data_IF_477275112111
#
_entry.id   IF_477275112111
#
_cell.length_a   1.000
_cell.length_b   1.000
_cell.length_c   1.000
_cell.angle_alpha   90.00
_cell.angle_beta   90.00
_cell.angle_gamma   90.00
#
_symmetry.space_group_name_H-M   'P 1'
#
loop_
_entity.id
_entity.type
_entity.pdbx_description
1 polymer ?
#
# COMPACT_ATOMS: atom_id res chain seq x y z
N UNK A 1 -9.54 13.05 -4.89
CA UNK A 1 -7.95 12.73 -5.99
C UNK A 1 -8.13 14.68 -7.07
N UNK A 2 -9.15 14.14 -7.98
CA UNK A 2 -9.30 15.48 -8.60
C UNK A 2 -8.25 17.69 -8.61
N UNK A 3 -8.33 17.08 -7.28
CA UNK A 3 -8.31 18.47 -6.82
C UNK A 3 -6.21 18.46 -6.84
N UNK A 4 -5.88 17.29 -6.47
CA UNK A 4 -4.40 17.22 -6.12
C UNK A 4 -4.16 16.66 -7.36
N UNK A 5 -4.47 16.29 -8.33
CA UNK A 5 -4.31 15.50 -9.81
C UNK A 5 -5.29 16.40 -10.32
N UNK A 6 -4.93 17.56 -10.93
CA UNK A 6 -6.46 17.98 -12.08
C UNK A 6 -6.23 17.75 -13.14
N UNK A 7 -4.76 17.02 -14.05
CA UNK A 7 -4.64 16.36 -15.20
C UNK A 7 -5.63 15.19 -15.27
N UNK A 8 -6.16 14.63 -14.61
CA UNK A 8 -7.02 13.12 -14.52
C UNK A 8 -8.38 13.99 -15.31
N UNK A 9 -8.83 15.26 -14.79
CA UNK A 9 -10.26 15.43 -15.53
C UNK A 9 -10.20 15.80 -16.75
N UNK A 10 -9.11 15.67 -17.60
CA UNK A 10 -8.54 15.04 -19.42
C UNK A 10 -8.80 13.22 -19.52
N UNK A 11 -8.68 12.73 -18.37
CA UNK A 11 -8.96 11.31 -18.36
C UNK A 11 -9.54 10.27 -17.27
N UNK A 12 -10.91 11.00 -17.36
CA UNK A 12 -11.50 10.08 -16.00
C UNK A 12 -11.83 8.79 -16.13
N UNK A 13 -11.32 7.89 -16.78
CA UNK A 13 -11.18 6.47 -16.85
C UNK A 13 -9.71 6.01 -15.74
N UNK A 14 -8.63 7.05 -15.88
CA UNK A 14 -7.32 7.02 -15.26
C UNK A 14 -7.53 6.76 -13.99
N UNK A 15 -8.61 6.96 -13.14
CA UNK A 15 -8.86 6.34 -12.00
C UNK A 15 -8.75 5.10 -11.78
N UNK A 16 -9.06 4.27 -12.70
CA UNK A 16 -9.36 2.76 -12.81
C UNK A 16 -7.94 1.65 -13.40
N UNK A 17 -7.93 0.79 -12.67
CA UNK A 17 -6.98 0.07 -12.60
C UNK A 17 -7.20 -0.29 -13.97
N UNK A 18 -5.86 -0.86 -14.96
CA UNK A 18 -6.01 -1.98 -15.95
C UNK A 18 -5.84 -3.45 -14.89
N UNK A 19 -7.01 -4.44 -14.69
CA UNK A 19 -6.57 -5.72 -14.11
C UNK A 19 -6.43 -6.48 -15.15
N UNK A 20 -5.16 -6.79 -14.89
CA UNK A 20 -4.36 -7.93 -15.65
C UNK A 20 -4.73 -9.41 -15.37
N UNK A 21 -4.84 -9.31 -13.44
CA UNK A 21 -5.46 -10.52 -13.32
C UNK A 21 -6.63 -10.84 -12.10
N UNK A 22 -7.19 -11.63 -11.91
CA UNK A 22 -7.99 -11.49 -10.77
C UNK A 22 -9.90 -11.73 -11.21
N UNK A 23 -10.10 -11.87 -10.08
CA UNK A 23 -11.89 -12.40 -9.67
C UNK A 23 -11.98 -10.90 -9.21
N UNK A 24 -11.78 -9.68 -8.69
CA UNK A 24 -12.30 -8.63 -7.97
C UNK A 24 -12.83 -9.40 -6.90
N UNK A 25 -12.62 -9.75 -5.86
CA UNK A 25 -12.52 -10.30 -5.02
C UNK A 25 -12.79 -8.97 -3.77
N UNK A 26 -14.47 -9.19 -2.79
CA UNK A 26 -14.68 -8.33 -2.27
C UNK A 26 -15.09 -9.41 -0.45
N UNK A 27 -15.40 -8.42 0.38
CA UNK A 27 -15.41 -8.67 1.83
C UNK A 27 -14.56 -9.88 2.35
N UNK A 28 -13.32 -9.42 2.10
CA UNK A 28 -12.55 -10.21 3.05
C UNK A 28 -12.09 -9.50 4.10
N UNK A 29 -11.61 -10.17 4.92
CA UNK A 29 -10.40 -9.38 6.18
C UNK A 29 -9.72 -8.61 6.12
N UNK A 30 -8.76 -9.15 5.40
CA UNK A 30 -7.09 -8.80 5.15
C UNK A 30 -7.42 -8.31 3.33
N UNK A 31 -6.61 -7.55 3.32
CA UNK A 31 -6.09 -7.31 1.92
C UNK A 31 -4.87 -6.68 1.81
N UNK A 32 -3.98 -7.26 1.25
CA UNK A 32 -2.09 -7.14 1.39
C UNK A 32 -1.75 -6.61 -0.22
N UNK A 33 -1.59 -5.39 0.04
CA UNK A 33 -1.05 -4.63 -1.33
C UNK A 33 0.50 -4.73 -1.32
N UNK A 34 0.94 -5.52 -2.18
CA UNK A 34 2.56 -5.15 -2.89
C UNK A 34 2.75 -4.49 -4.17
N UNK A 35 3.57 -3.45 -3.91
CA UNK A 35 4.08 -2.59 -5.10
C UNK A 35 5.32 -3.52 -5.63
N UNK A 36 5.71 -3.91 -6.74
CA UNK A 36 6.99 -4.26 -7.23
C UNK A 36 7.59 -2.80 -8.19
N UNK A 37 8.73 -2.84 -8.17
CA UNK A 37 9.47 -2.30 -9.12
C UNK A 37 10.60 -3.40 -9.97
N UNK A 38 10.70 -2.98 -11.23
CA UNK A 38 10.87 -3.86 -12.19
C UNK A 38 12.41 -3.99 -11.97
N UNK A 39 13.14 -4.99 -11.72
CA UNK A 39 14.66 -5.10 -11.53
C UNK A 39 15.06 -5.95 -12.64
N UNK A 40 16.22 -5.70 -13.19
CA UNK A 40 16.77 -6.85 -13.95
C UNK A 40 17.48 -8.22 -13.53
N UNK A 41 17.62 -8.40 -12.57
CA UNK A 41 18.54 -9.66 -12.09
C UNK A 41 17.83 -10.65 -11.06
N UNK A 42 16.72 -10.69 -10.49
CA UNK A 42 16.23 -10.83 -9.08
C UNK A 42 14.47 -11.18 -9.43
N UNK A 43 14.46 -12.48 -8.68
CA UNK A 43 12.72 -13.03 -8.41
C UNK A 43 12.55 -12.52 -7.15
N UNK A 44 12.41 -11.42 -6.72
CA UNK A 44 12.16 -11.42 -4.97
C UNK A 44 10.38 -11.56 -4.97
N UNK A 45 9.95 -10.88 -5.83
CA UNK A 45 8.62 -10.85 -5.86
C UNK A 45 8.07 -12.85 -5.94
N UNK A 46 8.39 -13.64 -6.41
CA UNK A 46 8.24 -14.86 -6.91
C UNK A 46 8.28 -15.24 -5.10
N UNK A 47 9.41 -15.27 -4.62
CA UNK A 47 9.40 -15.85 -3.16
C UNK A 47 8.93 -15.17 -1.87
N UNK A 48 8.52 -13.62 -2.43
CA UNK A 48 7.97 -13.03 -1.19
C UNK A 48 6.32 -14.22 -1.01
N UNK A 49 5.43 -14.13 -2.59
CA UNK A 49 4.68 -15.12 -2.97
C UNK A 49 4.51 -15.58 -2.39
N UNK A 50 5.40 -16.85 -2.60
CA UNK A 50 5.80 -18.23 -2.09
C UNK A 50 5.91 -18.45 -0.66
N UNK A 51 6.28 -17.43 -0.20
CA UNK A 51 6.46 -17.37 1.40
C UNK A 51 5.06 -16.96 2.06
N UNK A 52 4.64 -15.97 1.56
CA UNK A 52 2.85 -15.16 1.87
C UNK A 52 1.70 -16.60 2.08
N UNK A 53 1.83 -17.29 0.75
CA UNK A 53 0.68 -18.04 0.30
C UNK A 53 1.05 -19.52 0.69
N UNK A 54 2.35 -20.02 1.11
CA UNK A 54 2.76 -20.99 2.08
C UNK A 54 2.18 -21.44 3.38
N UNK A 55 2.23 -19.89 3.97
CA UNK A 55 1.74 -19.68 5.62
C UNK A 55 0.02 -19.57 5.67
N UNK A 56 -0.56 -19.83 4.27
CA UNK A 56 -1.96 -19.36 4.45
C UNK A 56 -2.18 -20.43 4.13
N UNK A 57 -3.80 -20.85 5.34
CA UNK A 57 -4.55 -22.24 5.14
C UNK A 57 -5.90 -21.73 3.88
N UNK A 58 -6.27 -22.66 3.29
CA UNK A 58 -7.51 -22.78 2.62
C UNK A 58 -8.52 -21.50 2.77
N UNK A 59 -8.75 -21.64 4.46
CA UNK A 59 -9.65 -20.40 4.96
C UNK A 59 -8.96 -19.12 4.96
N UNK A 60 -7.70 -19.05 5.36
CA UNK A 60 -7.44 -18.22 5.51
C UNK A 60 -6.77 -16.86 3.53
N UNK A 61 -7.15 -18.47 2.66
CA UNK A 61 -6.98 -17.61 1.46
C UNK A 61 -8.09 -17.18 0.99
N UNK A 62 -9.53 -17.70 1.38
CA UNK A 62 -11.03 -17.39 1.20
C UNK A 62 -11.06 -16.19 2.11
N UNK A 63 -10.48 -15.78 3.10
CA UNK A 63 -10.31 -14.67 3.91
C UNK A 63 -9.44 -13.33 3.90
N UNK A 64 -8.65 -13.76 2.55
CA UNK A 64 -7.88 -12.46 2.01
C UNK A 64 -7.90 -12.29 0.52
N UNK A 65 -7.58 -11.15 0.11
CA UNK A 65 -6.94 -10.48 -1.51
C UNK A 65 -4.92 -10.39 -1.21
N UNK A 66 -4.04 -11.06 -2.40
CA UNK A 66 -2.98 -10.28 -2.76
C UNK A 66 -2.75 -9.21 -3.77
N UNK A 67 -2.68 -8.11 -3.96
CA UNK A 67 -2.53 -7.70 -4.66
C UNK A 67 -1.88 -6.86 -5.23
N UNK A 68 -0.82 -7.42 -6.54
CA UNK A 68 0.54 -7.18 -7.04
C UNK A 68 0.08 -5.82 -7.47
N UNK A 69 0.76 -4.82 -7.47
CA UNK A 69 0.63 -3.71 -8.27
C UNK A 69 1.94 -3.17 -9.13
N UNK A 70 1.80 -3.32 -10.39
CA UNK A 70 3.02 -3.67 -11.49
C UNK A 70 3.34 -4.44 -11.15
N UNK A 71 3.38 -5.98 -11.84
CA UNK A 71 4.25 -7.14 -11.88
C UNK A 71 4.32 -7.54 -13.58
N UNK A 72 6.08 -7.98 -13.57
CA UNK A 72 6.24 -8.76 -14.65
C UNK A 72 4.98 -10.04 -15.07
N UNK A 73 4.56 -9.90 -15.72
CA UNK A 73 3.01 -10.86 -16.10
C UNK A 73 3.60 -12.19 -16.33
N UNK A 74 5.16 -12.27 -16.92
CA UNK A 74 5.82 -13.38 -17.06
C UNK A 74 6.18 -14.33 -15.49
N UNK A 75 6.83 -13.28 -14.38
CA UNK A 75 7.38 -13.81 -13.24
C UNK A 75 5.61 -14.69 -12.88
N UNK A 76 4.61 -14.18 -13.32
CA UNK A 76 3.35 -14.95 -12.42
C UNK A 76 2.68 -16.03 -13.03
N UNK A 77 3.13 -16.81 -13.90
CA UNK A 77 2.67 -18.04 -14.56
C UNK A 77 3.16 -19.12 -13.39
N UNK A 78 3.80 -18.96 -12.62
CA UNK A 78 3.63 -20.17 -11.95
C UNK A 78 2.81 -19.87 -10.51
N UNK A 79 2.09 -18.95 -10.59
CA UNK A 79 0.44 -18.99 -9.48
C UNK A 79 -0.84 -19.34 -10.11
N UNK A 80 -1.37 -19.69 -11.25
CA UNK A 80 -2.30 -19.78 -11.68
C UNK A 80 -3.71 -20.35 -10.79
N UNK A 81 -3.37 -21.39 -10.04
CA UNK A 81 -4.45 -21.52 -8.77
C UNK A 81 -4.88 -20.60 -8.16
N UNK A 82 -3.98 -19.33 -7.54
CA UNK A 82 -4.14 -18.42 -7.07
C UNK A 82 -4.59 -17.14 -7.80
N UNK A 83 -4.93 -17.05 -8.84
CA UNK A 83 -4.95 -15.82 -9.91
C UNK A 83 -6.42 -16.70 -10.10
N UNK A 84 -6.79 -18.28 -10.49
CA UNK A 84 -8.13 -18.46 -10.88
C UNK A 84 -9.61 -18.89 -9.94
N UNK A 85 -8.46 -18.88 -8.33
CA UNK A 85 -9.04 -18.42 -6.74
C UNK A 85 -9.63 -16.99 -6.46
N UNK A 86 -8.87 -16.30 -6.89
CA UNK A 86 -8.88 -14.93 -6.87
C UNK A 86 -8.23 -14.23 -5.64
N UNK A 87 -7.11 -15.65 -5.00
CA UNK A 87 -6.69 -14.80 -3.95
C UNK A 87 -5.21 -13.93 -4.09
N UNK A 88 -5.09 -14.11 -5.83
CA UNK A 88 -4.07 -12.93 -6.46
C UNK A 88 -4.66 -12.54 -7.43
N UNK A 89 -4.49 -11.36 -7.41
CA UNK A 89 -5.17 -9.89 -8.00
C UNK A 89 -3.64 -8.87 -8.75
N UNK A 90 -3.75 -8.88 -9.95
CA UNK A 90 -2.21 -7.97 -10.12
C UNK A 90 -3.10 -6.74 -11.11
N UNK A 91 -2.81 -5.71 -10.92
CA UNK A 91 -3.40 -4.30 -11.31
C UNK A 91 -1.77 -3.64 -12.06
N UNK A 92 -2.62 -2.41 -12.72
CA UNK A 92 -1.64 -1.34 -12.93
C UNK A 92 -2.48 -0.59 -13.32
N UNK A 93 -1.68 0.72 -13.04
CA UNK A 93 -2.76 2.40 -13.62
C UNK A 93 -2.30 2.55 -14.95
N UNK A 94 -3.47 2.84 -15.24
CA UNK A 94 -3.09 3.40 -16.90
C UNK A 94 -2.07 4.88 -16.76
N UNK A 95 -0.99 5.02 -17.64
CA UNK A 95 -0.04 5.63 -18.23
C UNK A 95 -0.76 7.45 -17.28
N UNK A 96 -1.59 7.50 -18.08
CA UNK A 96 -2.35 9.03 -17.71
C UNK A 96 -3.36 9.29 -16.24
N UNK A 97 -2.95 7.74 -15.48
CA UNK A 97 -3.11 8.34 -14.35
C UNK A 97 -1.49 9.29 -13.36
N UNK A 98 -0.57 8.94 -13.90
CA UNK A 98 0.85 9.69 -13.76
C UNK A 98 0.49 11.43 -14.27
N UNK A 99 0.54 12.07 -13.35
CA UNK A 99 1.27 13.40 -14.05
C UNK A 99 2.58 13.58 -14.74
N UNK A 100 2.82 14.37 -15.06
CA UNK A 100 4.28 15.51 -15.57
C UNK A 100 4.98 15.08 -14.51
N UNK A 101 6.51 13.94 -14.32
CA UNK A 101 7.34 14.27 -13.73
C UNK A 101 9.04 14.52 -13.80
N UNK A 102 8.67 15.12 -14.77
CA UNK A 102 9.81 15.98 -15.53
C UNK A 102 10.15 16.79 -14.65
N UNK A 103 9.21 17.98 -14.32
CA UNK A 103 9.61 19.25 -13.88
C UNK A 103 9.71 19.37 -11.79
N UNK A 104 10.14 18.50 -11.30
CA UNK A 104 9.68 18.02 -10.26
C UNK A 104 10.89 19.12 -8.80
N UNK A 105 10.51 19.90 -7.70
CA UNK A 105 11.74 20.87 -7.27
C UNK A 105 12.06 19.39 -6.66
N UNK A 106 13.74 20.02 -6.85
CA UNK A 106 14.47 19.12 -5.70
C UNK A 106 14.71 19.26 -4.53
N UNK A 107 14.64 18.33 -3.28
CA UNK A 107 14.30 18.96 -2.02
C UNK A 107 15.54 17.32 -1.55
N UNK A 108 15.73 18.05 -0.28
CA UNK A 108 16.39 16.86 0.59
C UNK A 108 17.83 16.60 0.38
N UNK A 109 18.69 17.30 -0.78
CA UNK A 109 19.88 17.03 -1.59
C UNK A 109 19.85 15.73 -2.23
N UNK A 110 18.49 15.25 -2.51
CA UNK A 110 18.13 13.92 -3.56
C UNK A 110 18.45 14.33 -4.89
N UNK A 111 18.45 13.76 -5.48
CA UNK A 111 19.38 13.48 -7.46
C UNK A 111 17.67 13.70 -7.95
N UNK A 112 17.60 13.88 -8.88
CA UNK A 112 16.15 14.39 -9.88
C UNK A 112 15.64 12.70 -10.02
N UNK A 113 16.27 11.69 -9.97
CA UNK A 113 16.27 10.40 -10.41
C UNK A 113 15.03 10.09 -8.73
N UNK A 114 16.01 10.42 -7.67
CA UNK A 114 15.45 9.91 -6.29
C UNK A 114 14.06 10.62 -6.12
N UNK A 115 14.41 12.32 -6.44
CA UNK A 115 13.18 12.82 -6.39
C UNK A 115 11.86 12.52 -7.06
N UNK A 116 11.74 11.67 -8.71
CA UNK A 116 11.27 11.14 -9.55
C UNK A 116 10.69 9.92 -8.59
N UNK A 117 11.37 9.13 -8.15
CA UNK A 117 11.45 7.87 -7.35
C UNK A 117 10.33 7.98 -6.17
N UNK A 118 10.70 9.18 -5.37
CA UNK A 118 10.02 8.79 -4.07
C UNK A 118 8.37 9.32 -4.52
N UNK A 119 8.37 10.60 -5.58
CA UNK A 119 7.08 11.27 -5.78
C UNK A 119 6.03 9.97 -6.38
N UNK A 120 6.79 9.30 -7.42
CA UNK A 120 5.82 8.44 -8.50
C UNK A 120 5.42 7.05 -6.95
N UNK A 121 6.21 7.11 -5.89
CA UNK A 121 5.88 5.83 -5.06
C UNK A 121 4.62 6.53 -4.57
N UNK A 122 4.92 7.47 -3.60
CA UNK A 122 3.41 8.34 -3.50
C UNK A 122 2.38 8.25 -4.33
N UNK A 123 2.51 8.48 -5.48
CA UNK A 123 0.90 8.04 -5.87
C UNK A 123 1.36 6.29 -6.40
N UNK A 124 1.54 5.40 -6.37
CA UNK A 124 1.77 4.24 -6.56
C UNK A 124 1.07 3.54 -5.30
N UNK A 125 1.25 4.05 -4.34
CA UNK A 125 0.41 3.72 -3.16
C UNK A 125 -0.81 4.64 -2.68
N UNK A 126 -0.57 5.21 -3.30
CA UNK A 126 -2.37 6.12 -3.08
C UNK A 126 -3.50 4.94 -3.93
N UNK A 127 -2.67 4.99 -5.25
CA UNK A 127 -3.83 4.24 -6.15
C UNK A 127 -3.99 2.70 -5.50
N UNK A 128 -2.92 1.98 -5.10
CA UNK A 128 -2.87 0.80 -4.56
C UNK A 128 -4.41 0.61 -3.85
N UNK A 129 -4.09 1.63 -2.74
CA UNK A 129 -4.54 1.96 -1.55
C UNK A 129 -5.96 2.02 -1.85
N UNK A 130 -6.30 2.89 -3.03
CA UNK A 130 -7.74 3.13 -3.28
C UNK A 130 -8.45 1.82 -3.99
N UNK A 131 -7.45 1.09 -4.83
CA UNK A 131 -8.61 0.22 -5.35
C UNK A 131 -8.49 -1.23 -4.25
N UNK A 132 -8.15 -1.25 -3.08
CA UNK A 132 -8.05 -2.20 -1.99
C UNK A 132 -9.10 -1.94 -1.20
N UNK A 133 -9.25 -0.66 -0.98
CA UNK A 133 -10.39 -0.08 0.12
C UNK A 133 -12.07 -0.78 -0.02
N UNK A 134 -12.56 -1.41 -1.24
CA UNK A 134 -13.42 -1.35 -0.80
C UNK A 134 -13.63 -3.12 -0.73
N UNK A 135 -11.95 -3.81 -0.97
CA UNK A 135 -12.44 -5.23 -0.77
C UNK A 135 -12.52 -6.05 0.46
N UNK A 136 -11.82 -5.29 1.59
CA UNK A 136 -12.24 -5.63 2.92
C UNK A 136 -11.51 -5.14 3.96
N UNK A 137 -11.79 -5.51 5.63
CA UNK A 137 -11.87 -4.38 6.51
C UNK A 137 -10.56 -3.73 6.55
N UNK A 138 -9.84 -4.65 6.44
CA UNK A 138 -7.98 -4.11 6.70
C UNK A 138 -6.93 -4.41 5.41
N UNK A 139 -6.22 -3.34 5.58
CA UNK A 139 -5.53 -3.48 4.38
C UNK A 139 -3.68 -2.96 5.17
N UNK A 140 -3.10 -4.21 4.60
CA UNK A 140 -1.45 -4.26 4.74
C UNK A 140 -0.41 -3.96 3.23
N UNK A 141 -0.36 -2.88 3.83
CA UNK A 141 1.38 -2.62 3.25
C UNK A 141 2.16 -3.13 3.18
N UNK A 142 2.76 -4.13 2.22
CA UNK A 142 3.65 -5.08 2.12
C UNK A 142 4.89 -4.44 0.53
N UNK A 143 6.41 -4.60 0.90
CA UNK A 143 6.97 -4.93 -0.48
C UNK A 143 7.64 -6.34 -1.06
N UNK A 144 8.15 -6.03 -2.40
CA UNK A 144 8.18 -7.19 -3.15
C UNK A 144 9.49 -8.58 -2.69
N UNK A 145 10.46 -7.58 -1.55
CA UNK A 145 11.28 -8.38 -0.52
C UNK A 145 11.07 -8.97 0.58
N UNK A 146 10.32 -9.55 1.21
CA UNK A 146 10.03 -10.19 2.19
C UNK A 146 9.98 -11.50 2.11
N UNK A 147 9.92 -11.92 3.43
CA UNK A 147 9.36 -13.45 3.59
C UNK A 147 8.42 -13.31 5.03
N UNK A 148 7.65 -13.54 4.84
CA UNK A 148 6.34 -14.06 5.64
C UNK A 148 6.72 -15.00 7.18
N UNK A 149 6.53 -14.64 8.05
CA UNK A 149 6.61 -15.32 9.37
C UNK A 149 5.43 -16.14 9.61
N UNK A 150 5.82 -17.66 10.06
CA UNK A 150 4.80 -18.78 10.27
C UNK A 150 3.45 -17.96 11.33
N UNK A 151 2.14 -18.18 10.83
CA UNK A 151 1.32 -17.81 11.14
C UNK A 151 0.91 -16.01 11.00
N UNK A 152 1.77 -15.35 10.59
CA UNK A 152 0.94 -14.57 10.17
C UNK A 152 -0.25 -13.94 10.22
N UNK A 153 -0.95 -14.14 9.45
CA UNK A 153 -2.54 -13.79 9.28
C UNK A 153 -2.96 -14.19 10.66
N UNK A 154 -2.85 -14.81 11.46
CA UNK A 154 -3.94 -15.37 12.48
C UNK A 154 -3.05 -14.66 13.49
N UNK A 155 -1.43 -14.13 13.83
CA UNK A 155 -1.45 -13.04 14.37
C UNK A 155 -1.61 -11.74 14.50
N UNK A 156 -2.26 -11.62 12.87
CA UNK A 156 -2.19 -9.88 12.80
C UNK A 156 -3.70 -10.01 13.23
N UNK A 157 -4.63 -10.64 13.34
CA UNK A 157 -6.19 -10.93 13.32
C UNK A 157 -5.91 -10.97 15.40
N UNK A 158 -5.65 -11.80 15.49
CA UNK A 158 -5.46 -11.77 16.98
C UNK A 158 -4.85 -10.25 17.54
N UNK A 159 -3.68 -9.80 17.26
CA UNK A 159 -3.29 -8.63 17.72
C UNK A 159 -3.98 -7.29 17.33
N UNK A 160 -5.35 -7.02 16.19
CA UNK A 160 -6.18 -6.59 16.17
C UNK A 160 -7.16 -6.58 16.99
N UNK A 161 -7.92 -7.84 17.18
CA UNK A 161 -8.80 -7.96 18.53
C UNK A 161 -8.08 -7.62 19.85
N UNK A 162 -7.31 -7.57 20.14
CA UNK A 162 -6.35 -7.18 21.32
C UNK A 162 -6.69 -5.78 21.51
N UNK A 163 -7.10 -4.87 20.40
CA UNK A 163 -6.82 -3.26 20.60
C UNK A 163 -7.78 -2.84 21.20
N UNK A 164 -8.40 -2.33 22.48
CA UNK A 164 -9.43 -1.85 22.90
C UNK A 164 -9.53 -0.32 22.80
N UNK A 165 -8.47 0.71 22.50
CA UNK A 165 -8.39 1.82 22.00
C UNK A 165 -8.69 2.16 20.53
N UNK A 166 -8.80 3.39 20.09
CA UNK A 166 -8.83 4.25 18.84
C UNK A 166 -6.93 3.72 18.16
N UNK A 167 -7.32 3.19 17.14
CA UNK A 167 -6.10 3.48 16.54
C UNK A 167 -6.10 3.68 14.91
N UNK A 168 -4.85 4.25 14.27
CA UNK A 168 -4.98 4.54 13.08
C UNK A 168 -4.25 3.27 12.57
N UNK A 169 -2.89 3.29 13.14
CA UNK A 169 -2.26 2.10 12.47
C UNK A 169 -1.69 1.39 13.32
N UNK A 170 -1.68 0.17 12.74
CA UNK A 170 -0.80 -1.14 13.52
C UNK A 170 0.40 -1.53 12.44
N UNK A 171 1.81 -1.60 13.35
CA UNK A 171 2.92 -1.74 12.63
C UNK A 171 3.23 -3.40 12.85
N UNK A 172 3.90 -3.83 11.70
CA UNK A 172 4.13 -5.24 11.95
C UNK A 172 5.76 -5.48 10.98
N UNK A 173 6.62 -4.14 10.86
CA UNK A 173 7.70 -3.98 10.40
C UNK A 173 8.36 -2.55 11.14
N UNK A 174 9.51 -3.13 11.57
CA UNK A 174 10.61 -1.54 11.87
C UNK A 174 10.91 -0.98 11.11
N UNK A 175 10.71 -1.41 9.47
CA UNK A 175 12.00 -0.99 8.23
C UNK A 175 10.49 0.06 7.73
N UNK A 176 11.05 1.05 7.39
CA UNK A 176 9.72 1.90 7.09
C UNK A 176 8.50 1.69 6.56
N UNK A 177 7.82 1.98 5.14
CA UNK A 177 6.50 1.71 4.95
C UNK A 177 6.21 0.81 4.91
N UNK A 178 6.41 -0.52 4.99
CA UNK A 178 6.19 -2.21 4.78
C UNK A 178 5.60 -2.32 6.88
N UNK A 179 4.60 -2.98 6.08
CA UNK A 179 3.79 -3.63 7.50
C UNK A 179 3.22 -2.70 8.32
N UNK A 180 2.91 -1.95 7.83
CA UNK A 180 1.68 -0.76 8.29
C UNK A 180 0.40 -1.46 7.80
N UNK A 181 -0.43 -1.67 9.18
CA UNK A 181 -2.02 -1.98 8.49
C UNK A 181 -2.89 -1.15 8.98
N UNK A 182 -3.63 -0.77 8.14
CA UNK A 182 -4.77 0.03 8.32
C UNK A 182 -6.19 -0.26 8.34
N UNK A 183 -7.46 -0.06 9.00
CA UNK A 183 -8.90 -0.25 8.66
C UNK A 183 -8.47 0.50 6.94
N UNK A 184 -9.44 -0.01 6.15
CA UNK A 184 -9.84 0.26 4.87
C UNK A 184 -10.66 1.10 4.52
N UNK A 185 -11.70 1.43 5.90
CA UNK A 185 -12.34 2.95 6.01
C UNK A 185 -11.41 3.98 6.01
N UNK A 186 -10.20 3.67 6.13
CA UNK A 186 -9.57 5.34 6.72
C UNK A 186 -8.60 5.47 5.72
N UNK A 187 -8.78 4.29 4.53
CA UNK A 187 -7.31 4.93 3.43
C UNK A 187 -8.17 6.10 2.72
N UNK A 188 -9.24 6.66 2.18
CA UNK A 188 -9.33 7.53 1.46
C UNK A 188 -8.85 8.98 2.31
N UNK A 189 -8.63 8.88 3.09
CA UNK A 189 -8.56 9.98 4.33
C UNK A 189 -6.50 10.31 4.21
N UNK A 190 -6.07 8.70 4.29
CA UNK A 190 -4.78 8.75 4.46
C UNK A 190 -3.97 9.17 2.98
N UNK A 191 -5.21 8.11 1.89
CA UNK A 191 -4.53 9.10 0.69
C UNK A 191 -5.03 10.39 -0.07
N UNK A 192 -5.65 10.71 0.78
CA UNK A 192 -5.89 12.06 0.28
C UNK A 192 -4.80 13.15 0.97
N UNK A 193 -4.51 12.66 1.92
CA UNK A 193 -2.74 13.13 2.82
C UNK A 193 -1.75 13.12 1.56
N UNK A 194 -1.15 11.78 1.50
CA UNK A 194 -0.20 11.65 0.40
C UNK A 194 -0.89 12.39 -0.89
N UNK A 195 -1.88 12.56 -1.28
CA UNK A 195 -1.97 13.29 -2.64
C UNK A 195 -1.74 14.55 -2.45
N UNK A 196 -1.85 15.24 -1.31
CA UNK A 196 -1.71 16.55 -0.93
C UNK A 196 -0.14 17.09 -0.48
N UNK A 197 0.66 16.10 -0.34
CA UNK A 197 2.12 16.53 -0.40
C UNK A 197 3.10 15.35 -1.42
N UNK A 198 2.02 14.82 -2.39
CA UNK A 198 3.22 13.80 -2.80
C UNK A 198 4.43 14.37 -3.81
N UNK A 199 4.69 15.46 -3.63
CA UNK A 199 6.06 16.17 -4.44
C UNK A 199 6.58 16.49 -3.39
N UNK A 200 6.06 16.92 -2.05
CA UNK A 200 7.32 17.39 -1.63
C UNK A 200 7.53 16.46 -0.45
N UNK A 201 7.19 15.51 0.22
CA UNK A 201 8.35 14.43 1.31
C UNK A 201 8.01 12.73 0.36
N UNK A 202 8.91 12.21 0.99
CA UNK A 202 8.60 10.61 1.04
C UNK A 202 7.59 10.09 1.77
N UNK A 203 6.67 8.90 1.31
CA UNK A 203 5.61 8.43 2.28
C UNK A 203 5.83 8.02 3.45
N UNK A 204 7.06 7.71 4.30
CA UNK A 204 7.21 7.21 5.20
C UNK A 204 6.73 8.55 6.11
N UNK A 205 7.23 9.81 5.76
CA UNK A 205 7.61 10.53 6.28
C UNK A 205 6.45 11.22 6.43
N UNK A 206 5.19 11.43 4.76
CA UNK A 206 4.43 11.41 4.84
C UNK A 206 3.54 11.10 6.44
N UNK A 207 3.39 9.98 6.48
CA UNK A 207 2.95 8.75 7.21
C UNK A 207 2.74 9.98 8.71
N UNK A 208 4.28 9.41 8.97
CA UNK A 208 4.62 10.35 10.17
C UNK A 208 4.26 11.73 10.84
N UNK A 209 4.15 12.52 9.58
CA UNK A 209 3.40 13.59 9.38
C UNK A 209 1.81 13.81 10.30
N UNK A 210 1.05 12.68 9.49
CA UNK A 210 -0.17 12.57 9.46
C UNK A 210 -0.48 12.47 11.22
N UNK A 211 0.15 11.09 11.47
CA UNK A 211 0.35 10.44 12.99
C UNK A 211 0.19 11.28 13.78
N UNK A 212 1.46 12.58 13.59
CA UNK A 212 1.82 13.97 14.45
C UNK A 212 0.51 14.64 14.34
N UNK A 213 -0.42 14.58 13.45
CA UNK A 213 -1.20 15.83 13.65
C UNK A 213 -2.95 15.06 14.17
N UNK A 214 -2.77 14.12 14.00
CA UNK A 214 -4.33 12.99 14.39
C UNK A 214 -3.90 12.72 15.85
N UNK A 215 -2.52 12.23 16.14
CA UNK A 215 -2.69 12.17 17.29
C UNK A 215 -1.91 12.52 18.30
N UNK A 216 -1.32 13.24 18.12
CA UNK A 216 -0.57 14.01 19.20
C UNK A 216 -0.89 15.12 19.37
N UNK A 217 -1.08 15.54 20.64
CA UNK A 217 -1.76 16.87 21.01
C UNK A 217 -1.33 17.89 21.72
N UNK A 218 -0.34 19.00 20.75
CA UNK A 218 0.82 19.40 21.53
C UNK A 218 0.30 20.58 22.46
N UNK A 219 -0.98 20.34 22.82
CA UNK A 219 -1.31 21.52 23.79
C UNK A 219 -2.22 21.19 25.02
N UNK A 220 -1.63 19.94 25.20
CA UNK A 220 -2.10 18.71 26.74
C UNK A 220 -0.74 18.09 26.56
N UNK A 221 0.27 18.33 25.59
CA UNK A 221 1.66 17.56 26.50
C UNK A 221 2.98 18.81 26.65
N UNK A 222 2.26 19.69 26.16
CA UNK A 222 3.09 21.04 26.94
C UNK A 222 3.38 21.15 28.35
N UNK A 223 2.01 20.54 29.11
CA UNK A 223 2.03 20.54 30.26
C UNK A 223 2.91 19.60 31.46
N UNK A 224 3.65 18.63 30.86
CA UNK A 224 4.49 17.55 31.43
C UNK A 224 5.65 18.01 31.35
N UNK A 225 6.44 19.07 30.94
CA UNK A 225 7.94 19.81 30.96
C UNK A 225 7.78 20.58 31.87
N UNK A 226 7.28 21.07 32.47
CA UNK A 226 7.31 22.03 34.21
C UNK A 226 7.64 21.51 35.34
N UNK A 227 8.53 20.67 35.69
CA UNK A 227 9.20 20.79 36.77
C UNK A 227 10.83 20.30 36.97
#
# INVERSE_FOLDING_TARGET
MYYYLPHLREYEDAIFPNVIFGRQRTGVSLVMGIPTVKREKQHYLINTLHSLLYELSEEQKNDCVIIIFIAEVTSLHSFPREIQSGVLEVISPPASYYPDLSNLKKTFGDSEDRVRWRTKQNLDYSFLMLYAQPKGTFYLQLEDDILAKSDYFQSIKDFVAKQSQEWMILEFSQLGFIGKLFKSEDLPLIVDFFLMFYKDKPIDWLIDHLLWVKVCNPEKDAVSMSK
#
